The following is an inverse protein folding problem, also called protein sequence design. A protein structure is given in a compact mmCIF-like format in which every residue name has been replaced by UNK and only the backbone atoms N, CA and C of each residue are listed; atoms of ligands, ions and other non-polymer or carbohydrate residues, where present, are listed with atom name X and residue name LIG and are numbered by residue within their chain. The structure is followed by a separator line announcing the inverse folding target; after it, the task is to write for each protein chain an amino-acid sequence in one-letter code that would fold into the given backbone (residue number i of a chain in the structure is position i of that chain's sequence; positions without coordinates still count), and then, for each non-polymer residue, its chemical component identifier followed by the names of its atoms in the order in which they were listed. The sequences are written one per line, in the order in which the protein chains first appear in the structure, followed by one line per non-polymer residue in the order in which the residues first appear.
data_IF_427048339651
#
_entry.id   IF_427048339651
#
_cell.length_a   1.000
_cell.length_b   1.000
_cell.length_c   1.000
_cell.angle_alpha   90.00
_cell.angle_beta   90.00
_cell.angle_gamma   90.00
#
_symmetry.space_group_name_H-M   'P 1'
#
loop_
_entity.id
_entity.type
_entity.pdbx_description
1 polymer ?
#
# COMPACT_ATOMS: atom_id res chain seq x y z
N UNK A 1 18.74 29.74 -20.51
CA UNK A 1 17.95 30.22 -18.61
C UNK A 1 19.47 30.16 -18.24
N UNK A 2 19.40 30.60 -16.88
CA UNK A 2 21.20 30.56 -16.13
C UNK A 2 20.88 29.64 -15.09
N UNK A 3 21.57 29.15 -14.59
CA UNK A 3 21.70 27.96 -13.46
C UNK A 3 21.40 28.30 -12.51
N UNK A 4 21.21 29.53 -11.55
CA UNK A 4 20.88 30.13 -11.09
C UNK A 4 19.45 30.47 -10.69
N UNK A 5 18.55 30.47 -12.22
CA UNK A 5 17.62 30.62 -12.15
C UNK A 5 16.69 28.93 -11.66
N UNK A 6 17.04 27.97 -12.28
CA UNK A 6 17.43 26.50 -12.08
C UNK A 6 17.28 26.41 -10.97
N UNK A 7 17.93 26.53 -9.99
CA UNK A 7 18.19 26.05 -8.48
C UNK A 7 17.04 27.11 -8.02
N UNK A 8 16.62 28.09 -7.83
CA UNK A 8 15.63 28.74 -7.50
C UNK A 8 14.11 28.10 -7.48
N UNK A 9 14.14 27.32 -9.09
CA UNK A 9 12.82 26.73 -9.50
C UNK A 9 12.67 25.63 -8.04
N UNK A 10 14.07 24.67 -8.80
CA UNK A 10 13.83 23.60 -7.94
C UNK A 10 13.56 23.50 -6.69
N UNK A 11 14.00 24.10 -5.64
CA UNK A 11 14.23 24.77 -4.37
C UNK A 11 12.24 24.82 -3.59
N UNK A 12 11.50 25.53 -5.03
CA UNK A 12 10.17 26.46 -4.74
C UNK A 12 10.04 24.93 -4.89
N UNK A 13 10.12 24.11 -5.59
CA UNK A 13 8.96 22.71 -6.26
C UNK A 13 9.41 21.89 -4.98
N UNK A 14 10.26 21.99 -4.37
CA UNK A 14 10.35 21.26 -3.61
C UNK A 14 10.16 21.41 -2.38
N UNK A 15 9.67 22.81 -1.65
CA UNK A 15 9.17 23.62 -0.79
C UNK A 15 7.71 22.78 -0.98
N UNK A 16 7.12 23.50 -2.05
CA UNK A 16 6.05 23.09 -2.62
C UNK A 16 5.48 21.73 -2.25
N UNK A 17 5.98 20.66 -2.58
CA UNK A 17 6.35 19.64 -2.46
C UNK A 17 6.51 19.02 -1.26
N UNK A 18 7.04 19.36 -0.37
CA UNK A 18 7.18 19.30 1.32
C UNK A 18 5.87 19.62 2.20
N UNK A 19 5.51 20.98 1.41
CA UNK A 19 4.35 22.06 2.36
C UNK A 19 3.12 20.49 2.26
N UNK A 20 2.51 20.26 0.32
CA UNK A 20 1.73 19.32 0.37
C UNK A 20 1.83 17.73 0.93
N UNK A 21 3.08 17.37 1.23
CA UNK A 21 3.19 15.99 2.00
C UNK A 21 2.80 16.13 3.48
N UNK A 22 3.14 17.20 3.96
CA UNK A 22 3.23 17.92 5.15
C UNK A 22 1.44 17.87 5.67
N UNK A 23 0.45 18.47 4.48
CA UNK A 23 -0.73 18.48 4.94
C UNK A 23 -1.88 17.24 4.67
N UNK A 24 -0.61 16.53 3.39
CA UNK A 24 -1.77 15.19 3.75
C UNK A 24 -1.39 14.15 4.73
N UNK A 25 0.02 14.94 5.45
CA UNK A 25 -0.19 13.90 6.43
C UNK A 25 -0.76 14.22 7.88
N UNK A 26 -0.89 15.48 8.14
CA UNK A 26 -1.88 16.27 8.72
C UNK A 26 -3.59 16.05 8.93
N UNK A 27 -3.78 16.04 7.26
CA UNK A 27 -5.16 15.50 7.06
C UNK A 27 -5.09 13.71 7.42
N UNK A 28 -4.59 12.94 7.33
CA UNK A 28 -4.42 12.19 7.87
C UNK A 28 -4.89 11.37 9.33
N UNK A 29 -3.82 12.06 10.00
CA UNK A 29 -3.68 12.32 11.17
C UNK A 29 -4.67 12.38 11.89
N UNK A 30 -5.41 13.62 11.96
CA UNK A 30 -6.58 14.21 12.13
C UNK A 30 -7.74 13.21 11.86
N UNK A 31 -7.77 12.65 10.79
CA UNK A 31 -8.61 11.69 10.04
C UNK A 31 -8.57 10.34 11.08
N UNK A 32 -7.94 9.75 11.51
CA UNK A 32 -7.52 8.64 12.21
C UNK A 32 -8.20 9.19 13.78
N UNK A 33 -7.75 10.53 14.20
CA UNK A 33 -7.94 10.87 15.79
C UNK A 33 -9.76 10.88 15.76
N UNK A 34 -10.01 11.34 14.75
CA UNK A 34 -11.92 11.80 14.89
C UNK A 34 -12.57 10.23 14.60
N UNK A 35 -11.90 9.02 14.83
CA UNK A 35 -12.66 7.84 15.03
C UNK A 35 -13.22 7.53 13.69
N UNK A 36 -13.10 8.10 12.42
CA UNK A 36 -13.19 7.86 10.86
C UNK A 36 -12.59 6.37 10.76
N UNK A 37 -11.37 6.33 10.97
CA UNK A 37 -10.84 4.83 11.25
C UNK A 37 -11.85 3.57 12.24
N UNK A 38 -12.23 4.13 13.14
CA UNK A 38 -12.92 3.24 13.59
C UNK A 38 -14.14 2.58 13.55
N UNK A 39 -14.56 3.87 12.75
CA UNK A 39 -16.27 3.84 12.33
C UNK A 39 -15.89 2.86 10.91
N UNK A 40 -14.74 2.67 10.01
CA UNK A 40 -14.85 2.06 9.03
C UNK A 40 -14.37 0.59 9.36
N UNK A 41 -13.29 0.38 10.41
CA UNK A 41 -13.31 -0.96 11.25
C UNK A 41 -14.57 -1.64 11.66
N UNK A 42 -15.67 -0.75 12.56
CA UNK A 42 -16.82 -1.46 13.10
C UNK A 42 -17.64 -1.72 11.89
N UNK A 43 -17.72 -1.13 10.97
CA UNK A 43 -18.64 -1.74 9.93
C UNK A 43 -18.43 -2.75 8.77
N UNK A 44 -17.09 -2.92 8.61
CA UNK A 44 -16.62 -4.38 8.19
C UNK A 44 -16.51 -5.03 9.31
N UNK A 45 -16.07 -5.10 10.47
CA UNK A 45 -16.45 -6.09 11.46
C UNK A 45 -18.10 -6.78 11.76
N UNK A 46 -19.08 -6.01 11.91
CA UNK A 46 -20.63 -5.96 11.82
C UNK A 46 -20.88 -7.00 10.48
N UNK A 47 -20.17 -6.18 8.97
CA UNK A 47 -20.61 -7.03 8.25
C UNK A 47 -20.24 -8.54 8.25
N UNK A 48 -19.09 -8.94 8.89
CA UNK A 48 -18.43 -10.12 8.70
C UNK A 48 -19.45 -11.02 10.06
N UNK A 49 -19.74 -10.18 11.31
CA UNK A 49 -20.23 -10.81 12.09
C UNK A 49 -21.67 -11.24 11.68
N UNK A 50 -22.24 -10.41 10.78
CA UNK A 50 -24.07 -10.75 10.43
C UNK A 50 -23.60 -11.94 9.55
N UNK A 51 -22.38 -12.32 8.92
CA UNK A 51 -22.40 -13.34 7.33
C UNK A 51 -22.21 -14.31 8.51
N UNK A 52 -21.57 -14.42 9.32
CA UNK A 52 -21.07 -15.70 10.26
C UNK A 52 -22.28 -15.70 11.09
N UNK A 53 -23.12 -15.01 11.65
CA UNK A 53 -24.43 -15.87 12.44
C UNK A 53 -25.45 -16.17 11.28
N UNK A 54 -25.32 -15.40 10.04
CA UNK A 54 -26.67 -16.16 8.65
C UNK A 54 -25.72 -17.81 8.36
N UNK A 55 -24.27 -18.01 8.17
CA UNK A 55 -24.03 -19.18 8.17
C UNK A 55 -23.99 -19.96 9.33
N UNK A 56 -24.24 -19.82 11.00
CA UNK A 56 -24.41 -20.94 11.63
C UNK A 56 -26.10 -20.95 11.47
N UNK A 57 -26.93 -19.69 11.38
CA UNK A 57 -28.10 -20.70 11.24
C UNK A 57 -28.60 -21.40 10.79
N UNK A 58 -28.08 -20.88 8.57
CA UNK A 58 -28.57 -22.05 7.96
C UNK A 58 -27.56 -23.54 8.03
N UNK A 59 -26.81 -23.60 8.72
CA UNK A 59 -25.85 -24.68 9.07
C UNK A 59 -26.83 -25.32 9.90
N UNK A 60 -27.45 -25.20 11.31
CA UNK A 60 -28.22 -25.51 11.71
C UNK A 60 -29.89 -25.99 11.29
N UNK A 61 -29.89 -24.93 10.02
CA UNK A 61 -31.12 -25.41 9.55
C UNK A 61 -31.34 -26.42 8.43
N UNK A 62 -30.13 -26.81 8.48
CA UNK A 62 -30.08 -28.28 7.29
C UNK A 62 -29.79 -27.65 6.04
N UNK A 63 -30.07 -25.78 5.80
CA UNK A 63 -29.65 -25.66 4.48
C UNK A 63 -29.15 -26.61 3.32
N UNK A 64 -28.94 -26.68 1.90
CA UNK A 64 -27.85 -26.84 1.29
C UNK A 64 -26.79 -25.33 1.32
N UNK A 65 -25.32 -25.31 1.78
CA UNK A 65 -24.75 -23.95 2.00
C UNK A 65 -24.02 -24.06 0.76
N UNK A 66 -24.37 -22.55 -0.02
CA UNK A 66 -23.51 -22.39 -1.03
C UNK A 66 -21.83 -21.69 -0.24
N UNK A 67 -21.09 -21.51 -0.49
CA UNK A 67 -20.01 -20.91 0.16
C UNK A 67 -19.50 -19.19 0.04
N UNK A 68 -20.68 -19.28 -1.54
CA UNK A 68 -20.20 -17.95 -2.03
C UNK A 68 -21.09 -17.07 -1.74
N UNK A 69 -22.53 -17.63 -1.18
CA UNK A 69 -23.36 -16.59 -0.87
C UNK A 69 -23.47 -16.09 0.70
N UNK A 70 -22.07 -16.57 1.41
CA UNK A 70 -21.51 -15.72 2.53
C UNK A 70 -20.29 -14.80 2.33
N UNK A 71 -19.95 -15.08 0.51
CA UNK A 71 -18.35 -14.34 0.69
C UNK A 71 -19.32 -12.73 0.02
N UNK A 72 -19.07 -12.01 0.58
CA UNK A 72 -19.53 -10.42 -0.84
C UNK A 72 -18.53 -9.95 -1.47
N UNK A 73 -19.51 -11.12 -2.59
CA UNK A 73 -19.03 -11.06 -4.12
C UNK A 73 -17.65 -10.41 -4.77
N UNK A 74 -17.87 -10.63 -6.40
CA UNK A 74 -16.84 -11.36 -7.10
C UNK A 74 -15.66 -10.49 -6.99
N UNK A 75 -14.34 -10.97 -7.43
CA UNK A 75 -12.80 -10.33 -7.51
C UNK A 75 -13.00 -8.29 -8.38
N UNK A 76 -13.19 -8.17 -7.75
CA UNK A 76 -13.75 -6.70 -8.05
C UNK A 76 -12.12 -5.76 -8.80
N UNK A 77 -12.77 -5.94 -9.83
CA UNK A 77 -10.52 -5.43 -10.73
C UNK A 77 -10.75 -3.99 -10.29
N UNK A 78 -9.76 -3.49 -9.62
CA UNK A 78 -10.01 -2.17 -8.98
C UNK A 78 -8.46 -1.40 -9.90
N UNK A 79 -8.28 -2.35 -11.12
CA UNK A 79 -7.14 -1.50 -11.74
C UNK A 79 -7.69 -0.60 -13.15
N UNK A 80 -7.31 0.62 -12.74
CA UNK A 80 -7.50 1.58 -13.28
C UNK A 80 -5.84 2.28 -13.92
N UNK A 81 -5.93 3.57 -14.39
CA UNK A 81 -4.82 4.17 -14.78
C UNK A 81 -3.76 4.71 -14.28
N UNK A 82 -4.34 4.70 -12.53
CA UNK A 82 -3.20 4.96 -11.87
C UNK A 82 -2.92 4.37 -11.04
N UNK A 83 -3.90 2.86 -11.03
CA UNK A 83 -3.17 1.38 -10.52
C UNK A 83 -1.89 0.74 -11.22
N UNK A 84 -2.54 0.87 -12.40
CA UNK A 84 -0.98 0.66 -13.32
C UNK A 84 0.00 1.29 -13.08
N UNK A 85 -0.32 2.74 -12.92
CA UNK A 85 0.96 3.69 -12.63
C UNK A 85 1.62 2.96 -11.48
N UNK A 86 0.98 3.27 -10.27
CA UNK A 86 1.57 2.92 -9.30
C UNK A 86 2.32 1.28 -9.08
N UNK A 87 1.82 0.62 -9.84
CA UNK A 87 1.95 -0.78 -9.89
C UNK A 87 3.60 -0.64 -10.85
N UNK A 88 3.64 -0.38 -11.87
CA UNK A 88 4.90 -0.13 -12.84
C UNK A 88 5.97 0.88 -11.64
N UNK A 89 5.76 1.46 -11.17
CA UNK A 89 6.59 2.87 -10.13
C UNK A 89 6.98 1.86 -9.24
N UNK A 90 6.04 1.00 -8.39
CA UNK A 90 6.87 0.04 -7.24
C UNK A 90 7.38 -1.43 -8.21
N UNK A 91 6.82 -1.75 -8.92
CA UNK A 91 8.24 -2.21 -9.39
C UNK A 91 9.29 -2.03 -10.04
N UNK A 92 9.32 -0.92 -10.57
CA UNK A 92 10.80 -0.26 -10.40
C UNK A 92 11.62 -0.08 -9.59
N UNK A 93 10.93 0.35 -8.69
CA UNK A 93 11.56 0.52 -7.54
C UNK A 93 12.13 -0.90 -6.80
N UNK A 94 11.38 -1.67 -7.00
CA UNK A 94 11.18 -3.25 -6.24
C UNK A 94 12.49 -3.93 -7.44
N UNK A 95 13.01 -3.53 -8.73
CA UNK A 95 13.94 -4.24 -9.33
C UNK A 95 15.24 -3.11 -9.04
N UNK A 96 14.96 -2.15 -8.62
CA UNK A 96 16.04 -1.13 -8.94
C UNK A 96 16.73 -1.40 -7.13
N UNK A 97 16.13 -1.71 -6.09
CA UNK A 97 16.41 -1.96 -4.98
C UNK A 97 17.04 -3.29 -4.97
N UNK A 98 16.36 -4.37 -5.67
CA UNK A 98 16.72 -5.97 -5.55
C UNK A 98 18.47 -5.97 -6.51
N UNK A 99 18.25 -4.86 -7.16
CA UNK A 99 19.90 -5.18 -7.81
C UNK A 99 21.22 -4.29 -7.16
N UNK A 100 20.28 -3.02 -6.34
CA UNK A 100 21.39 -2.89 -5.10
C UNK A 100 21.87 -3.79 -4.50
N UNK A 101 20.23 -3.87 -3.86
CA UNK A 101 20.93 -5.83 -2.80
C UNK A 101 22.22 -6.19 -3.14
N UNK A 102 22.05 -7.28 -4.46
CA UNK A 102 22.57 -7.90 -5.06
C UNK A 102 23.90 -7.77 -5.21
N UNK A 103 24.55 -6.33 -5.94
CA UNK A 103 25.52 -5.57 -6.25
C UNK A 103 26.22 -5.28 -4.46
N UNK A 104 25.75 -5.15 -3.67
CA UNK A 104 26.17 -4.63 -2.47
C UNK A 104 26.50 -6.51 -1.88
N UNK A 105 25.69 -6.97 -2.02
CA UNK A 105 25.70 -9.15 -1.51
C UNK A 105 27.67 -9.24 -2.38
N UNK A 106 27.33 -8.91 -3.34
CA UNK A 106 28.11 -9.67 -4.25
C UNK A 106 29.37 -8.80 -4.52
N UNK A 107 29.67 -7.99 -3.79
CA UNK A 107 30.94 -6.81 -3.49
C UNK A 107 31.23 -7.54 -1.96
N UNK A 108 30.34 -7.45 -1.02
CA UNK A 108 30.82 -8.07 -0.10
C UNK A 108 31.15 -9.27 -0.04
N UNK A 109 30.71 -10.47 -0.85
CA UNK A 109 31.57 -12.02 -0.83
C UNK A 109 32.71 -11.94 -1.83
N UNK A 110 33.17 -10.87 -2.80
CA UNK A 110 34.44 -10.85 -2.91
C UNK A 110 35.29 -10.70 -2.06
N UNK A 111 34.65 -9.15 -1.31
CA UNK A 111 35.79 -9.04 -0.14
C UNK A 111 36.38 -10.11 0.77
N UNK A 112 35.10 -10.95 1.43
CA UNK A 112 35.31 -12.03 1.92
C UNK A 112 35.77 -13.04 1.39
N UNK A 113 35.78 -13.71 0.50
CA UNK A 113 36.42 -14.48 -0.68
C UNK A 113 38.57 -13.85 -0.93
N UNK A 114 38.13 -12.62 -1.04
CA UNK A 114 39.70 -12.30 -1.55
C UNK A 114 40.28 -12.02 0.26
N UNK A 115 40.16 -12.25 1.11
CA UNK A 115 40.72 -12.14 2.83
C UNK A 115 41.15 -13.33 3.08
N UNK A 116 40.28 -14.47 2.22
CA UNK A 116 40.75 -16.40 2.50
C UNK A 116 41.84 -16.59 1.29
N UNK A 117 42.98 -15.62 1.21
CA UNK A 117 43.94 -16.64 0.69
C UNK A 117 45.11 -15.61 0.91
#
# INVERSE_FOLDING_TARGET
MKIEDKLKIYTKIFNISFIVLLITFLALYVSQSTGYYNYEQHKKMVLTEEKIKQFEKDVKQGKNLDLESYLDSPVKNYQNKVSNFGYQLSYNIGKYTKFGIQKTFGFLNKVIEGEQK
#
